data_IF_979871466751
#
_entry.id   IF_979871466751
#
_cell.length_a   1.000
_cell.length_b   1.000
_cell.length_c   1.000
_cell.angle_alpha   90.00
_cell.angle_beta   90.00
_cell.angle_gamma   90.00
#
_symmetry.space_group_name_H-M   'P 1'
#
loop_
_entity.id
_entity.type
_entity.pdbx_description
1 polymer ?
#
# COMPACT_ATOMS: atom_id res chain seq x y z
N UNK A 1 -21.35 14.36 -19.59
CA UNK A 1 -19.89 14.76 -20.27
C UNK A 1 -19.00 13.82 -19.68
N UNK A 2 -18.76 12.58 -20.67
CA UNK A 2 -17.52 11.67 -20.32
C UNK A 2 -16.27 12.31 -20.48
N UNK A 3 -15.68 11.95 -19.61
CA UNK A 3 -14.09 12.18 -19.22
C UNK A 3 -13.32 11.06 -19.73
N UNK A 4 -12.99 10.75 -21.27
CA UNK A 4 -12.42 9.39 -22.03
C UNK A 4 -10.86 9.35 -21.16
N UNK A 5 -10.74 8.76 -19.80
CA UNK A 5 -9.38 8.31 -19.00
C UNK A 5 -8.79 7.79 -20.20
N UNK A 6 -7.85 7.86 -21.38
CA UNK A 6 -7.37 7.09 -22.25
C UNK A 6 -6.12 7.89 -21.92
N UNK A 7 -4.82 7.59 -21.37
CA UNK A 7 -3.55 7.76 -21.73
C UNK A 7 -2.75 5.93 -21.50
N UNK A 8 -1.94 5.78 -23.09
CA UNK A 8 -1.79 4.60 -22.73
C UNK A 8 -0.19 4.29 -22.49
N UNK A 9 0.29 5.30 -22.02
CA UNK A 9 1.55 4.95 -21.22
C UNK A 9 1.78 6.30 -20.29
N UNK A 10 1.51 6.32 -19.58
CA UNK A 10 2.20 7.05 -18.12
C UNK A 10 3.70 7.18 -17.73
N UNK A 11 4.84 7.72 -18.50
CA UNK A 11 5.90 8.19 -18.01
C UNK A 11 6.12 8.21 -16.53
N UNK A 12 6.72 7.28 -15.32
CA UNK A 12 7.66 7.89 -14.37
C UNK A 12 8.35 9.27 -14.46
N UNK A 13 7.93 10.58 -14.11
CA UNK A 13 9.23 10.99 -14.00
C UNK A 13 9.62 11.84 -12.22
N UNK A 14 10.84 11.79 -11.99
CA UNK A 14 11.58 12.05 -11.30
C UNK A 14 11.48 13.42 -10.99
N UNK A 15 10.57 14.26 -10.61
CA UNK A 15 10.47 15.71 -10.74
C UNK A 15 11.29 16.56 -9.10
N UNK A 16 12.32 17.18 -9.51
CA UNK A 16 13.08 17.64 -8.06
C UNK A 16 12.49 18.90 -7.68
N UNK A 17 11.94 19.38 -6.74
CA UNK A 17 11.46 20.13 -5.50
C UNK A 17 12.45 20.82 -5.33
N UNK A 18 11.98 22.18 -4.59
CA UNK A 18 13.06 23.13 -3.96
C UNK A 18 13.71 21.89 -2.74
N UNK A 19 14.57 22.43 -1.99
CA UNK A 19 15.60 21.88 -1.21
C UNK A 19 15.86 20.09 -1.42
N UNK A 20 15.79 19.87 -2.75
CA UNK A 20 16.78 18.43 -2.95
C UNK A 20 16.20 17.06 -2.80
N UNK A 21 14.79 17.34 -2.54
CA UNK A 21 13.62 16.47 -2.56
C UNK A 21 13.31 15.98 -3.84
N UNK A 22 12.65 14.67 -4.08
CA UNK A 22 12.10 14.32 -5.52
C UNK A 22 10.49 13.79 -5.13
N UNK A 23 10.30 13.91 -6.03
CA UNK A 23 8.52 13.04 -5.84
C UNK A 23 8.68 12.83 -7.46
N UNK A 24 8.22 11.52 -7.26
CA UNK A 24 7.91 10.54 -8.82
C UNK A 24 6.38 10.82 -8.93
N UNK A 25 6.12 11.39 -10.12
CA UNK A 25 4.52 12.08 -10.79
C UNK A 25 4.84 10.98 -12.12
N UNK A 26 3.56 10.37 -12.16
CA UNK A 26 3.27 10.06 -13.22
C UNK A 26 2.84 11.10 -14.43
N UNK A 27 3.34 11.54 -15.50
CA UNK A 27 2.84 12.04 -16.64
C UNK A 27 2.56 11.54 -18.18
N UNK A 28 1.40 12.14 -18.75
CA UNK A 28 1.02 11.69 -20.20
C UNK A 28 1.46 12.90 -21.07
N UNK A 29 2.34 12.48 -21.78
CA UNK A 29 3.29 12.72 -22.27
C UNK A 29 2.50 13.36 -23.97
N UNK A 30 1.39 12.39 -24.19
CA UNK A 30 0.40 13.04 -25.05
C UNK A 30 -0.55 14.25 -24.94
N UNK A 31 -0.33 14.36 -23.81
CA UNK A 31 -1.84 15.32 -23.03
C UNK A 31 -1.01 16.44 -21.96
N UNK A 32 0.41 16.33 -21.60
CA UNK A 32 0.37 16.93 -20.43
C UNK A 32 0.34 17.15 -18.65
N UNK A 33 -0.57 15.97 -19.22
CA UNK A 33 -1.41 16.13 -17.85
C UNK A 33 -0.33 15.27 -16.80
N UNK A 34 -0.29 15.72 -15.56
CA UNK A 34 0.09 15.29 -14.46
C UNK A 34 -1.02 14.77 -13.17
N UNK A 35 -1.19 13.39 -13.48
CA UNK A 35 -1.93 12.83 -12.82
C UNK A 35 -1.71 12.53 -11.27
N UNK A 36 -1.98 13.83 -10.20
CA UNK A 36 -1.29 13.57 -8.43
C UNK A 36 -2.45 12.89 -8.44
N UNK A 37 -2.66 11.71 -7.27
CA UNK A 37 -4.02 11.45 -6.74
C UNK A 37 -4.02 12.81 -5.91
N UNK A 38 -6.01 13.16 -5.83
CA UNK A 38 -5.69 14.34 -4.87
C UNK A 38 -5.72 14.55 -3.20
N UNK A 39 -5.10 13.24 -2.90
CA UNK A 39 -5.22 13.12 -1.45
C UNK A 39 -3.36 13.21 -1.80
N UNK A 40 -2.64 12.77 -2.47
CA UNK A 40 -1.02 12.51 -2.73
C UNK A 40 -1.09 13.91 -2.43
N UNK A 41 -1.45 14.92 -3.21
CA UNK A 41 -1.82 16.85 -3.38
C UNK A 41 -1.33 17.50 -2.14
N UNK A 42 -2.33 16.99 -1.09
CA UNK A 42 -2.39 17.59 0.12
C UNK A 42 -1.33 16.95 0.71
N UNK A 43 -0.75 16.26 0.76
CA UNK A 43 0.73 15.82 0.99
C UNK A 43 2.29 16.48 0.54
N UNK A 44 2.01 16.43 -0.92
CA UNK A 44 2.78 17.46 -1.65
C UNK A 44 2.90 18.75 -0.99
N UNK A 45 1.83 19.35 -0.90
CA UNK A 45 1.28 20.91 -0.41
C UNK A 45 1.59 21.32 0.35
N UNK A 46 1.86 20.50 1.85
CA UNK A 46 1.26 21.34 2.99
C UNK A 46 2.92 20.66 3.94
N UNK A 47 3.78 20.73 3.17
CA UNK A 47 5.17 20.20 3.81
C UNK A 47 5.95 21.27 4.76
N UNK A 48 5.53 21.50 5.66
CA UNK A 48 6.34 21.69 7.39
C UNK A 48 6.63 20.36 7.38
N UNK A 49 7.71 19.71 6.76
CA UNK A 49 8.22 18.46 6.90
C UNK A 49 9.11 18.37 8.22
N UNK A 50 8.10 18.55 9.48
CA UNK A 50 9.15 18.22 10.62
C UNK A 50 9.58 16.93 10.58
N UNK A 51 11.05 16.97 11.31
CA UNK A 51 12.16 15.37 11.04
C UNK A 51 11.10 14.27 12.15
N UNK A 52 9.68 13.51 11.11
CA UNK A 52 9.33 12.58 12.10
C UNK A 52 9.75 11.20 11.38
N UNK A 53 9.60 10.51 12.27
CA UNK A 53 10.61 8.92 11.18
C UNK A 53 9.75 8.49 10.40
N UNK A 54 9.88 8.00 9.33
CA UNK A 54 8.83 7.24 8.71
C UNK A 54 9.58 5.56 8.39
N UNK A 55 8.38 5.15 8.43
CA UNK A 55 8.54 3.71 8.74
C UNK A 55 9.21 3.24 7.00
N UNK A 56 10.15 2.51 7.37
CA UNK A 56 10.02 1.74 6.25
C UNK A 56 9.57 0.34 5.45
N UNK A 57 10.12 -0.27 4.38
CA UNK A 57 9.31 -1.58 3.53
C UNK A 57 9.14 -2.64 4.51
N UNK A 58 9.96 -2.80 5.30
CA UNK A 58 10.26 -3.93 6.42
C UNK A 58 9.33 -3.44 8.34
N UNK A 59 9.28 -2.22 8.39
CA UNK A 59 8.83 -1.60 9.59
C UNK A 59 7.58 -2.08 9.43
N UNK A 60 6.61 -1.40 8.28
CA UNK A 60 5.51 -1.35 7.35
C UNK A 60 4.68 -2.93 7.69
N UNK A 61 5.60 -3.54 7.38
CA UNK A 61 5.47 -5.41 7.20
C UNK A 61 5.18 -5.98 8.80
N UNK A 62 6.26 -5.55 9.35
CA UNK A 62 6.18 -5.78 11.08
C UNK A 62 4.68 -5.14 11.59
N UNK A 63 4.28 -4.16 11.52
CA UNK A 63 3.73 -2.88 11.56
C UNK A 63 2.32 -3.68 11.55
N UNK A 64 1.92 -3.59 10.25
CA UNK A 64 0.78 -4.59 9.65
C UNK A 64 0.04 -5.89 9.83
N UNK A 65 1.28 -6.50 10.44
CA UNK A 65 1.25 -7.88 11.06
C UNK A 65 0.98 -7.74 12.42
N UNK A 66 1.60 -7.07 13.50
CA UNK A 66 1.62 -6.84 14.70
C UNK A 66 0.36 -6.03 14.95
N UNK A 67 -0.30 -5.21 14.10
CA UNK A 67 -1.73 -4.77 14.37
C UNK A 67 -2.42 -6.03 15.30
N UNK A 68 -2.32 -7.05 14.14
CA UNK A 68 -3.53 -8.08 14.69
C UNK A 68 -2.31 -9.46 14.64
N UNK A 69 -1.46 -9.36 15.91
CA UNK A 69 -0.38 -10.77 15.44
C UNK A 69 -1.00 -12.01 15.15
N UNK A 70 -2.01 -12.55 15.98
CA UNK A 70 -2.65 -14.03 15.91
C UNK A 70 -3.55 -14.18 14.61
N UNK A 71 -3.66 -13.59 13.93
CA UNK A 71 -4.37 -13.60 12.45
C UNK A 71 -3.56 -13.19 11.30
N UNK A 72 -2.82 -14.80 10.91
CA UNK A 72 -1.93 -14.64 9.84
C UNK A 72 -2.82 -13.60 8.11
N UNK A 73 -2.10 -12.93 7.22
CA UNK A 73 -2.47 -12.34 6.16
C UNK A 73 -2.34 -13.35 4.81
N UNK A 74 -2.72 -13.23 3.78
CA UNK A 74 -2.42 -13.92 2.47
C UNK A 74 -2.07 -13.21 2.05
N UNK A 75 -0.70 -13.69 1.48
CA UNK A 75 -0.04 -13.01 0.77
C UNK A 75 -0.66 -11.96 -0.24
N UNK A 76 -1.63 -12.13 -1.30
CA UNK A 76 -2.12 -11.35 -2.03
C UNK A 76 -3.25 -10.54 -1.48
N UNK A 77 -2.93 -10.68 -0.19
CA UNK A 77 -4.19 -9.62 0.44
C UNK A 77 -2.93 -8.68 1.30
N UNK A 78 -1.91 -9.19 1.63
CA UNK A 78 -1.69 -8.21 2.53
C UNK A 78 -0.60 -7.36 1.37
N UNK A 79 -0.47 -7.81 0.11
CA UNK A 79 0.09 -6.80 -0.93
C UNK A 79 -1.14 -5.26 -0.94
N UNK A 80 -2.51 -5.77 -0.77
CA UNK A 80 -3.55 -4.45 -1.45
C UNK A 80 -3.64 -4.12 0.12
N UNK A 81 -3.64 -4.50 1.55
CA UNK A 81 -3.17 -3.97 2.55
C UNK A 81 -2.56 -3.20 2.71
N UNK A 82 -1.11 -3.54 2.48
CA UNK A 82 -0.36 -2.44 2.56
C UNK A 82 -0.74 -0.86 1.46
N UNK A 83 -0.72 -1.38 0.26
CA UNK A 83 -1.23 -0.39 -0.61
C UNK A 83 -2.31 0.48 -0.21
N UNK A 84 -3.15 0.26 1.03
CA UNK A 84 -4.62 1.10 1.56
C UNK A 84 -3.59 1.59 2.44
N UNK A 85 -2.91 0.76 3.48
CA UNK A 85 -1.74 1.92 4.60
C UNK A 85 -1.40 2.73 4.20
N UNK A 86 -0.34 2.54 2.84
CA UNK A 86 0.25 3.71 1.98
C UNK A 86 -0.55 4.65 1.92
N UNK A 87 -1.68 4.63 0.75
CA UNK A 87 -2.25 5.76 0.10
C UNK A 87 -3.66 6.12 0.93
N UNK A 88 -3.56 5.56 1.62
CA UNK A 88 -4.91 6.30 2.66
C UNK A 88 -4.79 6.27 3.80
N UNK A 89 -4.65 5.55 4.83
CA UNK A 89 -4.82 5.21 6.32
C UNK A 89 -3.44 5.65 6.70
N UNK A 90 -2.70 5.50 6.37
CA UNK A 90 -0.90 6.55 6.85
C UNK A 90 -1.00 7.90 7.13
N UNK A 91 -2.18 8.77 6.07
CA UNK A 91 -2.24 9.91 6.42
C UNK A 91 -3.60 10.12 7.24
N UNK A 92 -4.21 9.43 6.99
CA UNK A 92 -5.36 9.74 7.95
C UNK A 92 -5.11 9.61 9.53
N UNK A 93 -4.19 8.39 9.90
CA UNK A 93 -3.75 8.57 11.15
C UNK A 93 -2.42 9.18 11.74
N UNK A 94 -2.15 10.02 11.00
CA UNK A 94 -0.54 11.02 10.72
C UNK A 94 0.80 10.23 10.93
N UNK A 95 0.75 8.90 10.19
CA UNK A 95 2.16 7.85 10.32
C UNK A 95 2.86 8.45 9.09
N UNK A 96 4.00 8.26 9.03
CA UNK A 96 5.12 8.76 7.85
C UNK A 96 5.43 7.13 7.51
N UNK A 97 5.06 7.00 5.73
CA UNK A 97 5.28 6.04 5.55
C UNK A 97 6.33 6.73 4.15
N UNK A 98 7.42 5.52 4.09
CA UNK A 98 8.36 5.52 3.04
C UNK A 98 7.60 5.08 1.68
N UNK A 99 7.48 5.27 0.69
CA UNK A 99 6.90 5.40 -0.72
C UNK A 99 7.99 3.55 -1.27
N UNK A 100 6.48 2.83 -0.98
CA UNK A 100 6.60 1.45 -1.45
C UNK A 100 6.56 0.88 -2.59
N UNK A 101 6.74 1.93 -3.88
CA UNK A 101 6.76 1.98 -5.14
C UNK A 101 5.81 0.95 -6.09
N UNK A 102 4.46 0.89 -5.56
CA UNK A 102 3.44 0.10 -6.71
C UNK A 102 3.24 0.51 -7.69
N UNK A 103 3.18 -0.66 -8.32
CA UNK A 103 2.83 -0.41 -9.82
C UNK A 103 1.49 -1.24 -9.94
N UNK A 104 0.88 -0.92 -11.10
CA UNK A 104 -0.20 -1.81 -11.79
C UNK A 104 0.61 -3.50 -12.04
N UNK A 105 -0.52 -4.25 -11.53
CA UNK A 105 -0.24 -5.70 -12.08
C UNK A 105 -1.15 -6.68 -12.56
N UNK A 106 -1.09 -7.44 -12.80
CA UNK A 106 -2.20 -8.84 -13.06
C UNK A 106 -3.21 -8.96 -12.21
N UNK A 107 -3.26 -8.67 -10.96
CA UNK A 107 -3.99 -9.04 -9.94
C UNK A 107 -4.17 -7.65 -8.74
N UNK A 108 -4.11 -6.80 -9.57
CA UNK A 108 -4.23 -4.89 -8.94
C UNK A 108 -2.88 -4.54 -8.58
N UNK A 109 -2.71 -3.40 -7.42
CA UNK A 109 -1.20 -3.01 -7.04
C UNK A 109 -0.23 -4.05 -6.84
N UNK A 110 1.02 -4.18 -6.93
CA UNK A 110 1.98 -5.02 -6.46
C UNK A 110 3.32 -4.10 -6.54
N UNK A 111 4.01 -4.13 -5.19
CA UNK A 111 5.58 -3.77 -5.09
C UNK A 111 6.15 -4.86 -4.85
N UNK A 112 7.36 -4.45 -5.22
CA UNK A 112 8.97 -5.48 -5.16
C UNK A 112 9.42 -5.33 -3.97
N UNK A 113 9.73 -4.02 -3.71
CA UNK A 113 10.03 -3.39 -1.97
C UNK A 113 9.12 -3.78 -1.11
N UNK A 114 7.92 -4.76 -1.03
CA UNK A 114 7.53 -5.37 -0.20
C UNK A 114 8.07 -6.95 -0.19
N UNK A 115 8.08 -7.59 -1.86
CA UNK A 115 8.02 -8.96 -2.24
C UNK A 115 9.69 -9.20 -1.69
N UNK A 116 10.44 -8.31 -1.71
CA UNK A 116 12.14 -8.46 -1.77
C UNK A 116 11.82 -8.71 0.12
N UNK A 117 11.32 -7.49 0.49
CA UNK A 117 11.24 -7.70 2.15
C UNK A 117 10.63 -8.75 3.05
N UNK A 118 9.51 -9.42 2.13
CA UNK A 118 8.74 -10.28 2.92
C UNK A 118 10.14 -11.48 2.51
N UNK A 119 10.39 -11.54 1.58
CA UNK A 119 11.48 -12.89 1.53
C UNK A 119 12.76 -12.75 2.66
N UNK A 120 13.24 -11.48 2.71
CA UNK A 120 14.39 -11.42 3.39
C UNK A 120 13.76 -11.50 4.97
N UNK A 121 12.75 -11.69 5.50
CA UNK A 121 12.17 -11.25 6.68
C UNK A 121 11.76 -12.45 6.91
N UNK A 122 11.70 -13.95 5.80
CA UNK A 122 10.87 -15.22 5.87
C UNK A 122 12.14 -16.19 6.58
N UNK A 123 11.96 -17.37 7.98
CA UNK A 123 12.43 -17.74 8.29
C UNK A 123 13.40 -17.02 9.45
N UNK A 124 13.15 -15.44 9.79
CA UNK A 124 13.50 -14.72 10.86
C UNK A 124 12.27 -14.36 11.47
N UNK A 125 11.87 -12.90 11.09
CA UNK A 125 10.84 -12.67 11.62
C UNK A 125 9.45 -12.63 10.75
N UNK A 126 9.30 -13.47 10.36
CA UNK A 126 8.12 -13.89 9.32
C UNK A 126 7.89 -15.22 9.39
N UNK A 127 7.47 -16.16 9.58
CA UNK A 127 6.84 -17.56 9.28
C UNK A 127 5.65 -17.39 8.23
N UNK A 128 6.13 -18.52 6.89
CA UNK A 128 5.36 -18.25 5.69
C UNK A 128 5.08 -19.67 5.68
N UNK A 129 3.89 -20.00 5.47
CA UNK A 129 3.10 -21.37 5.63
C UNK A 129 1.87 -21.41 4.58
N UNK A 130 1.64 -22.48 3.64
CA UNK A 130 0.39 -23.11 2.85
C UNK A 130 -0.89 -23.29 3.32
N UNK A 131 -1.76 -22.97 3.43
CA UNK A 131 -3.12 -23.75 3.41
C UNK A 131 -3.58 -23.12 2.45
N UNK A 132 -4.68 -24.20 2.10
CA UNK A 132 -5.31 -24.77 1.18
C UNK A 132 -5.13 -23.67 -0.31
N UNK A 133 -3.73 -24.09 -0.66
CA UNK A 133 -2.57 -23.80 -1.75
C UNK A 133 -2.42 -21.86 -1.27
N UNK A 134 -2.58 -21.26 -0.73
CA UNK A 134 -2.40 -20.04 -0.51
C UNK A 134 -1.68 -19.74 0.61
N UNK A 135 -0.52 -18.99 0.19
CA UNK A 135 0.69 -18.15 0.90
C UNK A 135 0.15 -17.89 2.05
N UNK A 136 0.39 -18.14 3.58
CA UNK A 136 0.04 -17.32 4.42
C UNK A 136 1.23 -16.51 5.39
N UNK A 137 1.13 -15.06 5.30
CA UNK A 137 2.59 -14.76 5.94
C UNK A 137 1.95 -14.29 7.73
N UNK A 138 2.57 -14.41 8.76
CA UNK A 138 2.41 -14.22 10.15
C UNK A 138 3.93 -13.72 10.72
N UNK A 139 3.85 -13.44 12.29
CA UNK A 139 5.27 -12.95 12.66
C UNK A 139 5.50 -14.12 13.26
N UNK A 140 6.58 -14.74 13.60
CA UNK A 140 7.38 -15.32 14.54
C UNK A 140 7.46 -14.91 16.06
N UNK A 141 7.31 -15.77 17.32
CA UNK A 141 7.68 -14.95 18.09
C UNK A 141 8.67 -14.07 18.52
N UNK A 142 9.97 -14.69 17.83
CA UNK A 142 11.28 -13.05 17.16
C UNK A 142 10.47 -11.56 16.44
N UNK A 143 9.51 -11.81 15.59
CA UNK A 143 8.96 -10.85 14.99
C UNK A 143 7.84 -9.99 15.68
N UNK A 144 6.99 -11.01 16.42
CA UNK A 144 6.11 -10.38 17.64
C UNK A 144 7.08 -9.28 18.35
N UNK A 145 7.80 -9.53 19.01
CA UNK A 145 8.54 -9.10 20.06
C UNK A 145 9.37 -7.64 18.95
N UNK A 146 9.51 -8.16 17.98
CA UNK A 146 10.11 -6.58 17.22
C UNK A 146 9.28 -5.72 17.07
N UNK A 147 7.87 -6.63 15.95
CA UNK A 147 6.80 -5.29 16.19
C UNK A 147 6.01 -4.92 17.67
N UNK A 148 6.18 -5.54 18.21
CA UNK A 148 5.70 -4.90 19.85
C UNK A 148 6.45 -3.53 19.89
N UNK A 149 8.14 -3.34 19.85
CA UNK A 149 8.49 -2.48 20.03
C UNK A 149 8.38 -1.28 19.32
N UNK A 150 7.93 -1.60 18.27
CA UNK A 150 7.63 -0.76 17.04
C UNK A 150 6.35 -0.37 17.43
N UNK A 151 5.17 -0.89 17.83
CA UNK A 151 4.48 -0.47 18.16
C UNK A 151 4.22 0.43 19.62
N UNK A 152 4.93 0.08 20.71
CA UNK A 152 5.30 1.04 21.25
C UNK A 152 5.46 2.42 21.34
N UNK A 153 6.13 2.52 20.06
CA UNK A 153 6.66 3.76 20.21
C UNK A 153 5.31 4.56 19.02
N UNK A 154 4.57 4.03 18.82
CA UNK A 154 3.34 4.67 18.33
C UNK A 154 2.43 5.16 19.02
N UNK A 155 1.94 6.26 18.72
CA UNK A 155 0.70 6.56 19.46
C UNK A 155 -0.79 5.79 19.63
N UNK A 156 -1.00 5.36 20.35
CA UNK A 156 -2.07 3.83 21.18
C UNK A 156 -3.27 4.33 19.86
N UNK A 157 -3.69 5.82 20.14
CA UNK A 157 -5.19 5.74 19.61
C UNK A 157 -4.51 5.51 17.67
N UNK A 158 -3.56 5.56 16.97
CA UNK A 158 -2.98 5.26 15.86
C UNK A 158 -2.94 4.04 15.63
N UNK A 159 -2.45 3.31 16.25
CA UNK A 159 -2.56 1.98 16.29
C UNK A 159 -3.51 0.98 16.33
N UNK A 160 -4.42 1.41 17.15
CA UNK A 160 -6.19 1.44 17.68
C UNK A 160 -7.04 1.34 16.64
N UNK A 161 -7.03 3.05 15.59
CA UNK A 161 -7.28 3.43 13.87
C UNK A 161 -6.45 2.36 12.97
N UNK A 162 -5.31 1.88 13.16
CA UNK A 162 -4.95 0.60 12.20
C UNK A 162 -5.28 -0.74 11.89
N UNK A 163 -5.46 -1.15 13.82
CA UNK A 163 -6.27 -2.20 13.58
C UNK A 163 -7.65 -2.29 13.59
N UNK A 164 -8.56 -1.29 13.71
CA UNK A 164 -9.34 -1.49 13.01
C UNK A 164 -9.49 -1.00 11.53
N UNK A 165 -8.74 -0.72 10.90
CA UNK A 165 -8.94 -0.39 9.46
C UNK A 165 -8.37 -2.15 8.93
N UNK A 166 -7.52 -3.00 9.67
CA UNK A 166 -7.04 -4.26 9.22
C UNK A 166 -8.46 -5.35 9.28
N UNK A 167 -8.71 -5.11 10.75
CA UNK A 167 -9.85 -5.80 10.62
C UNK A 167 -11.09 -5.51 9.57
N UNK A 168 -11.04 -4.68 8.89
CA UNK A 168 -12.01 -4.38 7.97
C UNK A 168 -11.59 -4.95 6.55
N UNK A 169 -10.16 -4.45 6.35
CA UNK A 169 -9.68 -4.98 4.99
C UNK A 169 -9.66 -6.86 5.30
N UNK A 170 -9.27 -7.38 6.16
CA UNK A 170 -9.31 -8.80 6.39
C UNK A 170 -10.97 -9.27 6.08
N UNK A 171 -12.16 -8.62 6.19
CA UNK A 171 -13.08 -9.16 6.64
C UNK A 171 -13.53 -8.56 4.84
N UNK A 172 -13.21 -7.67 3.96
CA UNK A 172 -13.61 -7.06 2.79
C UNK A 172 -13.05 -8.33 2.27
N UNK A 173 -11.54 -8.68 2.50
CA UNK A 173 -10.73 -9.28 1.75
C UNK A 173 -10.16 -8.93 0.28
N UNK A 174 -9.93 -10.13 -0.68
CA UNK A 174 -9.03 -9.59 -1.55
C UNK A 174 -10.14 -8.81 -2.76
N UNK A 175 -11.17 -9.42 -2.85
CA UNK A 175 -12.28 -8.78 -4.00
C UNK A 175 -12.78 -7.75 -3.56
N UNK A 176 -12.94 -7.47 -2.42
CA UNK A 176 -13.36 -6.30 -1.73
C UNK A 176 -12.57 -5.17 -2.28
N UNK A 177 -11.50 -5.05 -1.39
CA UNK A 177 -10.16 -3.96 -1.74
C UNK A 177 -9.93 -3.81 -3.19
N UNK A 178 -9.62 -4.97 -3.70
CA UNK A 178 -9.66 -4.57 -5.22
C UNK A 178 -10.57 -3.72 -6.11
N UNK A 179 -11.86 -4.04 -5.76
CA UNK A 179 -12.90 -3.22 -6.17
C UNK A 179 -12.64 -1.37 -5.84
N UNK A 180 -12.66 -1.56 -4.62
CA UNK A 180 -12.82 -0.02 -4.06
C UNK A 180 -10.74 0.86 -4.94
N UNK A 181 -9.68 -0.20 -5.03
CA UNK A 181 -8.49 -0.03 -5.97
C UNK A 181 -8.94 0.43 -7.04
N UNK A 182 -10.05 0.04 -7.92
CA UNK A 182 -9.85 0.02 -9.36
C UNK A 182 -10.98 1.23 -9.02
N UNK A 183 -11.84 1.33 -8.65
CA UNK A 183 -12.40 3.08 -8.81
C UNK A 183 -12.20 3.52 -7.79
N UNK A 184 -11.16 3.65 -7.37
CA UNK A 184 -10.76 4.80 -6.32
C UNK A 184 -8.92 5.36 -7.33
N UNK A 185 -8.15 4.33 -8.06
CA UNK A 185 -7.15 4.45 -8.07
C UNK A 185 -7.32 3.37 -9.58
N UNK A 186 -7.29 3.91 -10.64
CA UNK A 186 -8.23 3.41 -12.12
C UNK A 186 -6.57 2.68 -12.39
N UNK A 187 -5.55 3.40 -12.42
CA UNK A 187 -4.50 3.13 -12.87
C UNK A 187 -4.03 1.80 -12.70
N UNK A 188 -4.29 1.49 -11.31
CA UNK A 188 -3.72 -0.13 -10.77
C UNK A 188 -4.67 -1.06 -11.75
N UNK A 189 -5.76 -0.95 -11.98
CA UNK A 189 -6.43 -1.77 -12.55
C UNK A 189 -5.60 -1.75 -14.93
N UNK A 190 -5.13 -0.91 -15.34
CA UNK A 190 -4.41 -0.80 -16.02
C UNK A 190 -3.64 -2.43 -16.88
N UNK A 191 -3.47 -3.36 -15.85
CA UNK A 191 -2.59 -4.30 -16.21
C UNK A 191 -3.67 -5.91 -15.87
N UNK A 192 -4.69 -5.31 -15.25
CA UNK A 192 -5.53 -6.58 -14.89
C UNK A 192 -5.90 -7.14 -15.17
N UNK A 193 -5.97 -8.48 -15.26
CA UNK A 193 -6.43 -9.60 -16.06
C UNK A 193 -8.06 -9.66 -15.21
N UNK A 194 -8.42 -9.71 -14.15
CA UNK A 194 -9.43 -9.61 -13.84
C UNK A 194 -10.34 -8.19 -13.89
N UNK A 195 -9.95 -6.97 -14.42
CA UNK A 195 -10.98 -6.10 -14.56
C UNK A 195 -12.50 -5.95 -14.63
N UNK A 196 -12.51 -6.79 -16.01
CA UNK A 196 -14.01 -6.91 -16.45
C UNK A 196 -14.96 -7.76 -15.71
N UNK A 197 -14.40 -9.16 -14.86
CA UNK A 197 -14.72 -9.43 -14.04
C UNK A 197 -15.58 -8.47 -12.96
N UNK A 198 -14.34 -8.19 -12.31
CA UNK A 198 -14.66 -7.01 -11.06
C UNK A 198 -15.64 -6.12 -11.59
N UNK A 199 -15.61 -5.20 -12.13
CA UNK A 199 -16.24 -3.94 -12.78
C UNK A 199 -17.53 -3.99 -13.37
N UNK A 200 -17.85 -5.64 -14.42
CA UNK A 200 -18.75 -5.87 -15.17
C UNK A 200 -18.00 -5.18 -16.53
N UNK A 201 -18.88 -5.81 -17.55
CA UNK A 201 -18.67 -5.43 -19.12
C UNK A 201 -18.39 -3.86 -19.48
N UNK A 202 -19.06 -2.93 -18.79
CA UNK A 202 -19.22 -1.55 -19.02
C UNK A 202 -18.82 -0.26 -18.17
N UNK A 203 -17.88 -1.03 -17.29
CA UNK A 203 -16.59 0.27 -16.37
C UNK A 203 -16.02 0.64 -17.07
#
# INVERSE_FOLDING_TARGET
MKMKNDCNNPKQIKKILSHGNFVKIEVCEEKGLITVNPKDTDRLLNKNIIDEPSLDPKELILLLLGADPEIPIKETLFMKEAFLLEKETAAEIGLNVESLNFFPHHYGPYSKDLDDNIKELEGNLLDIHFENNKKLIKLTEKGKKVANKLIENIPSDKINNLRYKRIGWDQYGNRGILLRVYRDYPVYASKSKIKDELLGRDG
#
